data_IF_845841596260
#
_entry.id   IF_845841596260
#
_cell.length_a   1.000
_cell.length_b   1.000
_cell.length_c   1.000
_cell.angle_alpha   90.00
_cell.angle_beta   90.00
_cell.angle_gamma   90.00
#
_symmetry.space_group_name_H-M   'P 1'
#
loop_
_entity.id
_entity.type
_entity.pdbx_description
1 polymer ?
#
# COMPACT_ATOMS: atom_id res chain seq x y z
N UNK A 1 -4.62 9.35 4.42
CA UNK A 1 -4.87 8.59 5.94
C UNK A 1 -3.64 8.05 5.84
N UNK A 2 -3.47 7.68 7.62
CA UNK A 2 -2.43 7.36 8.14
C UNK A 2 -1.74 5.96 8.70
N UNK A 3 -1.06 5.18 7.92
CA UNK A 3 -0.70 3.82 8.54
C UNK A 3 0.89 3.92 9.36
N UNK A 4 0.73 3.12 10.06
CA UNK A 4 1.83 2.60 10.78
C UNK A 4 2.56 1.92 10.24
N UNK A 5 3.88 2.10 9.66
CA UNK A 5 5.35 1.60 9.43
C UNK A 5 5.29 -0.02 10.08
N UNK A 6 5.85 -0.77 9.38
CA UNK A 6 5.68 -2.22 9.35
C UNK A 6 7.22 -2.15 10.25
N UNK A 7 8.27 -1.76 9.82
CA UNK A 7 9.69 -1.80 9.92
C UNK A 7 9.78 -0.81 11.18
N UNK A 8 9.37 0.62 11.40
CA UNK A 8 9.97 1.16 12.46
C UNK A 8 8.77 1.72 13.54
N UNK A 9 7.59 1.89 12.95
CA UNK A 9 6.59 2.13 13.53
C UNK A 9 6.03 3.07 13.42
N UNK A 10 6.82 4.32 12.68
CA UNK A 10 6.41 5.84 12.41
C UNK A 10 5.37 5.66 11.97
N UNK A 11 4.36 6.87 11.83
CA UNK A 11 3.15 6.65 11.11
C UNK A 11 3.43 7.32 9.93
N UNK A 12 2.92 6.90 8.57
CA UNK A 12 3.31 6.93 6.99
C UNK A 12 1.92 8.08 6.93
N UNK A 13 2.25 9.07 6.59
CA UNK A 13 0.92 9.76 5.55
C UNK A 13 0.50 9.76 4.43
N UNK A 14 -0.35 9.31 3.82
CA UNK A 14 -0.63 8.94 2.27
C UNK A 14 -1.86 10.27 1.75
N UNK A 15 -1.90 10.50 0.77
CA UNK A 15 -3.11 11.58 0.23
C UNK A 15 -3.16 10.88 -1.27
N UNK A 16 -4.28 10.55 -1.96
CA UNK A 16 -4.98 10.33 -2.91
C UNK A 16 -5.99 10.60 -2.93
N UNK A 17 -6.04 11.02 -4.52
CA UNK A 17 -6.86 12.13 -4.86
C UNK A 17 -7.03 11.64 -6.46
N UNK A 18 -8.64 10.92 -6.65
CA UNK A 18 -8.80 10.72 -7.95
C UNK A 18 -7.78 9.33 -8.66
N UNK A 19 -7.67 8.69 -7.49
CA UNK A 19 -6.89 7.30 -7.75
C UNK A 19 -5.39 7.86 -8.07
N UNK A 20 -4.64 9.00 -7.76
CA UNK A 20 -3.42 9.56 -8.01
C UNK A 20 -2.86 10.08 -6.75
N UNK A 21 -1.52 9.34 -6.17
CA UNK A 21 -0.82 10.13 -5.09
C UNK A 21 -0.40 11.06 -5.17
N UNK A 22 -0.99 11.99 -4.36
CA UNK A 22 -0.38 13.68 -4.57
C UNK A 22 0.64 13.98 -3.85
N UNK A 23 1.30 13.06 -2.89
CA UNK A 23 2.65 13.31 -1.74
C UNK A 23 3.55 12.64 -2.14
N UNK A 24 4.54 13.24 -2.17
CA UNK A 24 6.09 12.84 -2.88
C UNK A 24 6.67 11.72 -1.82
N UNK A 25 6.24 12.08 -0.45
CA UNK A 25 7.15 11.65 0.63
C UNK A 25 6.34 10.19 0.20
N UNK A 26 4.95 9.92 -0.21
CA UNK A 26 4.59 8.32 -0.22
C UNK A 26 5.50 7.55 -1.58
N UNK A 27 6.03 8.10 -2.33
CA UNK A 27 6.40 7.40 -3.72
C UNK A 27 7.89 7.01 -3.30
N UNK A 28 8.39 7.14 -1.63
CA UNK A 28 9.62 6.05 -1.61
C UNK A 28 8.77 5.02 -0.58
N UNK A 29 7.32 4.88 -0.14
CA UNK A 29 7.18 3.77 0.84
C UNK A 29 6.95 2.39 -0.35
N UNK A 30 7.04 1.42 0.46
CA UNK A 30 7.19 0.43 -0.07
C UNK A 30 5.64 -0.50 0.53
N UNK A 31 4.70 -0.84 -0.25
CA UNK A 31 3.20 -1.58 0.26
C UNK A 31 3.81 -2.89 0.17
N UNK A 32 3.40 -3.98 1.21
CA UNK A 32 3.36 -5.49 1.52
C UNK A 32 1.93 -6.00 1.43
N UNK A 33 1.89 -6.71 0.88
CA UNK A 33 0.05 -7.43 0.24
C UNK A 33 0.90 -9.01 0.69
N UNK A 34 -0.25 -9.73 1.38
CA UNK A 34 -0.02 -10.58 1.55
C UNK A 34 -1.58 -11.70 1.04
N UNK A 35 -1.82 -12.07 -0.09
CA UNK A 35 -2.76 -12.69 -0.83
C UNK A 35 -2.39 -13.85 -0.54
N UNK A 36 -3.40 -15.00 0.30
CA UNK A 36 -3.49 -15.89 0.63
C UNK A 36 -3.32 -17.12 -0.75
N UNK A 37 -2.86 -18.06 -0.75
CA UNK A 37 -2.66 -18.53 -2.74
C UNK A 37 -3.53 -18.89 -3.25
N UNK A 38 -4.60 -19.29 -2.50
CA UNK A 38 -6.56 -19.95 -3.59
C UNK A 38 -6.64 -18.71 -3.49
N UNK A 39 -6.81 -17.50 -3.14
CA UNK A 39 -7.50 -16.13 -3.29
C UNK A 39 -6.74 -15.53 -5.12
N UNK A 40 -5.63 -15.98 -5.26
CA UNK A 40 -4.99 -16.09 -6.06
C UNK A 40 -5.39 -16.40 -7.86
N UNK A 41 -6.53 -17.02 -7.46
CA UNK A 41 -7.53 -17.71 -8.83
C UNK A 41 -8.94 -16.60 -8.58
N UNK A 42 -8.36 -15.98 -7.81
CA UNK A 42 -9.87 -15.18 -8.41
C UNK A 42 -9.44 -13.98 -8.48
N UNK A 43 -8.71 -13.33 -8.69
CA UNK A 43 -8.46 -12.63 -9.59
C UNK A 43 -6.69 -12.28 -10.23
N UNK A 44 -6.53 -12.10 -11.16
CA UNK A 44 -5.00 -12.31 -11.67
C UNK A 44 -4.31 -10.94 -11.61
N UNK A 45 -4.63 -9.96 -11.11
CA UNK A 45 -4.53 -8.25 -10.57
C UNK A 45 -3.76 -8.16 -9.37
N UNK A 46 -3.93 -9.68 -8.46
CA UNK A 46 -2.90 -9.90 -7.48
C UNK A 46 -2.05 -10.22 -7.57
N UNK A 47 -1.36 -10.30 -8.79
CA UNK A 47 -0.20 -10.83 -9.43
C UNK A 47 1.08 -9.45 -10.07
#
# INVERSE_FOLDING_TARGET
MDFPCLDCGKLLRVIIRDGKVLNDEALGYTAYVAVPFWKWFEDPGYA
#
